data_IF_592578284576
#
_entry.id   IF_592578284576
#
_cell.length_a   1.000
_cell.length_b   1.000
_cell.length_c   1.000
_cell.angle_alpha   90.00
_cell.angle_beta   90.00
_cell.angle_gamma   90.00
#
_symmetry.space_group_name_H-M   'P 1'
#
loop_
_entity.id
_entity.type
_entity.pdbx_description
1 polymer ?
#
# COMPACT_ATOMS: atom_id res chain seq x y z
N UNK A 1 19.91 16.39 -14.74
CA UNK A 1 17.96 16.37 -13.91
C UNK A 1 17.62 15.72 -14.45
N UNK A 2 17.45 14.55 -13.14
CA UNK A 2 16.51 13.75 -13.54
C UNK A 2 15.63 13.58 -12.93
N UNK A 3 14.27 13.30 -12.79
CA UNK A 3 12.86 12.71 -12.02
C UNK A 3 12.72 11.61 -11.37
N UNK A 4 12.54 11.74 -9.94
CA UNK A 4 12.02 10.79 -9.48
C UNK A 4 10.59 10.59 -8.49
N UNK A 5 9.80 9.39 -8.48
CA UNK A 5 8.41 9.84 -8.12
C UNK A 5 8.35 8.81 -7.43
N UNK A 6 8.39 8.80 -5.74
CA UNK A 6 7.91 8.13 -4.74
C UNK A 6 6.67 7.65 -4.48
N UNK A 7 6.01 6.14 -4.92
CA UNK A 7 4.73 6.53 -4.62
C UNK A 7 4.52 5.17 -4.21
N UNK A 8 3.42 5.29 -2.90
CA UNK A 8 2.69 3.81 -2.76
C UNK A 8 2.30 3.28 -3.52
N UNK A 9 2.11 1.47 -3.58
CA UNK A 9 1.70 0.54 -4.10
C UNK A 9 0.61 1.07 -4.25
N UNK A 10 -0.17 0.54 -2.94
CA UNK A 10 -1.71 1.33 -2.62
C UNK A 10 -2.40 1.87 -3.06
N UNK A 11 -1.63 2.72 -3.85
CA UNK A 11 -2.20 4.07 -4.76
C UNK A 11 -2.40 3.57 -6.00
N UNK A 12 -1.01 2.99 -6.76
CA UNK A 12 -1.80 2.08 -7.97
C UNK A 12 -2.99 1.01 -8.25
N UNK A 13 -3.31 0.42 -6.99
CA UNK A 13 -3.98 -0.63 -6.79
C UNK A 13 -5.11 -0.08 -6.57
N UNK A 14 -6.78 -0.43 -7.09
CA UNK A 14 -7.81 -0.68 -6.61
C UNK A 14 -8.34 -1.10 -5.06
N UNK A 15 -8.35 -0.70 -4.09
CA UNK A 15 -8.86 -1.74 -2.82
C UNK A 15 -10.09 -1.43 -2.32
N UNK A 16 -10.47 -2.68 -2.15
CA UNK A 16 -11.48 -2.92 -1.43
C UNK A 16 -11.72 -3.88 -0.30
N UNK A 17 -11.32 -2.89 0.60
CA UNK A 17 -11.45 -3.56 2.09
C UNK A 17 -12.52 -4.17 2.44
N UNK A 18 -14.34 -4.02 1.80
CA UNK A 18 -15.13 -4.65 2.12
C UNK A 18 -15.23 -6.17 1.44
N UNK A 19 -14.79 -5.97 0.16
CA UNK A 19 -15.22 -7.51 -0.44
C UNK A 19 -14.07 -8.56 0.35
N UNK A 20 -13.06 -8.16 1.27
CA UNK A 20 -11.89 -9.03 1.73
C UNK A 20 -13.08 -8.67 2.73
N UNK A 21 -13.44 -8.31 3.78
CA UNK A 21 -15.13 -8.50 5.32
C UNK A 21 -15.82 -9.50 4.39
N UNK A 22 -16.23 -9.41 3.41
CA UNK A 22 -17.57 -10.51 3.02
C UNK A 22 -16.88 -11.50 2.66
N UNK A 23 -15.78 -12.06 2.23
CA UNK A 23 -15.21 -13.00 1.92
C UNK A 23 -15.08 -13.81 3.14
N UNK A 24 -14.31 -13.20 4.10
CA UNK A 24 -13.78 -13.40 5.41
C UNK A 24 -15.56 -14.02 6.57
N UNK A 25 -16.67 -12.87 6.14
CA UNK A 25 -17.75 -13.36 6.57
C UNK A 25 -18.50 -14.41 6.27
N UNK A 26 -17.59 -14.88 5.15
CA UNK A 26 -18.56 -16.50 4.42
C UNK A 26 -17.42 -17.30 5.10
N UNK A 27 -16.38 -17.35 5.67
CA UNK A 27 -15.43 -18.17 6.15
C UNK A 27 -16.14 -18.44 8.09
N UNK A 28 -16.45 -17.49 8.48
CA UNK A 28 -16.58 -16.69 10.12
C UNK A 28 -18.17 -17.94 10.48
N UNK A 29 -17.90 -18.15 11.52
CA UNK A 29 -18.97 -19.06 12.37
C UNK A 29 -20.23 -18.18 12.66
N UNK A 30 -19.50 -16.87 13.41
CA UNK A 30 -20.26 -15.25 13.84
C UNK A 30 -19.54 -14.76 12.44
N UNK A 31 -21.26 -13.67 12.68
CA UNK A 31 -20.20 -12.39 11.61
C UNK A 31 -19.52 -11.91 11.99
N UNK A 32 -17.98 -12.10 11.32
CA UNK A 32 -16.57 -11.62 11.71
C UNK A 32 -17.37 -10.02 11.34
N UNK A 33 -18.00 -9.34 10.79
CA UNK A 33 -18.40 -7.77 10.75
C UNK A 33 -18.61 -6.93 11.97
N UNK A 34 -19.17 -7.46 12.99
CA UNK A 34 -19.09 -7.16 13.98
C UNK A 34 -17.56 -6.34 15.13
N UNK A 35 -16.97 -7.63 14.41
CA UNK A 35 -15.16 -7.31 14.98
C UNK A 35 -14.36 -6.03 14.31
N UNK A 36 -14.58 -6.48 12.62
CA UNK A 36 -13.80 -5.65 11.65
C UNK A 36 -14.15 -4.85 11.55
N UNK A 37 -15.15 -3.74 11.72
CA UNK A 37 -15.91 -2.45 11.90
C UNK A 37 -15.38 -1.83 13.19
N UNK A 38 -15.34 -2.12 14.12
CA UNK A 38 -15.34 -2.50 15.59
C UNK A 38 -14.21 -2.48 15.45
N UNK A 39 -12.62 -2.74 14.87
CA UNK A 39 -11.33 -2.98 14.86
C UNK A 39 -11.10 -1.60 14.16
N UNK A 40 -10.95 -1.39 13.59
CA UNK A 40 -10.50 0.24 12.66
C UNK A 40 -10.60 0.99 13.47
N UNK A 41 -11.99 0.52 14.58
CA UNK A 41 -11.80 1.81 15.23
C UNK A 41 -11.62 1.86 17.14
N UNK A 42 -11.53 0.41 17.08
CA UNK A 42 -10.72 -0.33 18.68
C UNK A 42 -9.71 -0.85 18.74
N UNK A 43 -8.42 -0.98 19.54
CA UNK A 43 -7.39 -0.92 19.71
C UNK A 43 -6.59 -2.37 19.92
N UNK A 44 -7.73 -3.35 20.21
CA UNK A 44 -7.29 -4.48 21.03
C UNK A 44 -6.60 -5.92 20.48
N UNK A 45 -7.39 -6.33 19.16
CA UNK A 45 -6.56 -7.13 18.64
C UNK A 45 -6.25 -7.44 16.86
N UNK A 46 -6.68 -7.40 15.91
CA UNK A 46 -6.72 -7.48 15.01
C UNK A 46 -5.89 -6.05 14.11
N UNK A 47 -6.09 -5.10 14.69
CA UNK A 47 -5.01 -3.23 14.19
C UNK A 47 -3.89 -4.17 14.47
N UNK A 48 -3.40 -4.56 15.61
CA UNK A 48 -1.79 -4.84 16.52
C UNK A 48 -1.66 -6.26 15.91
N UNK A 49 -1.92 -6.88 14.99
CA UNK A 49 -1.92 -8.39 14.34
C UNK A 49 -1.72 -7.81 12.99
N UNK A 50 -2.62 -6.98 12.24
CA UNK A 50 -2.49 -6.48 10.98
C UNK A 50 -0.89 -5.64 10.50
N UNK A 51 -1.01 -4.66 11.77
CA UNK A 51 0.30 -4.05 11.84
C UNK A 51 1.38 -4.87 11.85
N UNK A 52 1.52 -6.12 13.03
CA UNK A 52 2.70 -6.67 12.89
C UNK A 52 2.90 -7.49 11.84
N UNK A 53 1.70 -8.08 11.06
CA UNK A 53 2.25 -8.57 10.00
C UNK A 53 2.45 -7.95 8.64
N UNK A 54 2.03 -6.79 8.82
CA UNK A 54 2.93 -5.69 7.71
C UNK A 54 4.28 -5.35 7.95
N UNK A 55 4.56 -5.27 9.20
CA UNK A 55 6.34 -5.04 10.09
C UNK A 55 7.27 -6.23 9.21
N UNK A 56 6.00 -7.76 9.28
CA UNK A 56 7.04 -8.73 9.53
C UNK A 56 7.67 -8.85 10.72
N UNK A 57 6.68 -8.46 11.76
CA UNK A 57 7.13 -8.92 13.06
C UNK A 57 6.28 -10.25 13.68
N UNK A 58 5.32 -10.39 12.73
CA UNK A 58 4.45 -11.80 12.79
C UNK A 58 4.97 -12.23 11.47
N UNK A 59 4.80 -13.49 11.14
CA UNK A 59 5.13 -14.82 9.64
C UNK A 59 3.45 -14.72 9.41
N UNK A 60 3.68 -15.27 8.19
CA UNK A 60 2.33 -15.54 7.43
C UNK A 60 1.24 -16.97 7.99
N UNK A 61 2.15 -18.10 8.53
CA UNK A 61 2.02 -19.08 9.14
C UNK A 61 1.07 -18.60 10.49
N UNK A 62 2.14 -17.90 11.13
CA UNK A 62 1.68 -17.21 12.45
C UNK A 62 0.26 -16.32 12.22
N UNK A 63 0.32 -15.42 10.97
CA UNK A 63 -0.89 -14.87 11.16
C UNK A 63 -1.94 -15.20 10.53
N UNK A 64 -1.82 -17.01 9.60
CA UNK A 64 -3.24 -17.77 9.04
C UNK A 64 -4.31 -18.34 10.56
N UNK A 65 -2.99 -18.94 11.23
CA UNK A 65 -3.44 -19.76 12.33
C UNK A 65 -4.14 -18.36 13.56
N UNK A 66 -3.49 -17.04 13.67
CA UNK A 66 -4.86 -16.26 14.57
C UNK A 66 -6.23 -15.82 13.88
N UNK A 67 -5.48 -15.24 12.26
CA UNK A 67 -6.95 -15.11 11.39
C UNK A 67 -8.00 -16.21 11.81
N UNK A 68 -7.61 -17.84 11.66
CA UNK A 68 -8.43 -18.75 12.35
C UNK A 68 -9.20 -18.91 13.41
N UNK A 69 -8.39 -18.80 14.12
CA UNK A 69 -8.77 -18.28 15.17
C UNK A 69 -9.85 -17.74 15.80
N UNK A 70 -9.94 -16.14 15.72
CA UNK A 70 -10.59 -15.06 14.99
C UNK A 70 -11.98 -15.21 14.30
N UNK A 71 -11.80 -16.35 13.65
CA UNK A 71 -13.00 -16.94 12.85
C UNK A 71 -13.83 -17.43 13.64
N UNK A 72 -12.98 -18.44 14.44
CA UNK A 72 -13.77 -19.45 15.36
C UNK A 72 -13.86 -20.70 14.65
N UNK A 73 -13.55 -20.85 13.45
CA UNK A 73 -13.76 -21.58 12.80
C UNK A 73 -12.47 -23.11 12.34
N UNK A 74 -12.68 -24.26 12.33
CA UNK A 74 -11.74 -25.74 11.53
C UNK A 74 -10.77 -25.21 10.31
N UNK A 75 -9.59 -25.85 10.28
CA UNK A 75 -8.63 -25.41 8.95
C UNK A 75 -9.92 -26.00 7.59
N UNK A 76 -11.00 -26.89 7.46
CA UNK A 76 -11.60 -27.48 6.55
C UNK A 76 -12.05 -26.36 6.12
N UNK A 77 -12.74 -25.78 6.72
CA UNK A 77 -13.68 -24.73 7.04
C UNK A 77 -13.18 -23.35 6.20
N UNK A 78 -12.22 -23.19 7.21
CA UNK A 78 -11.12 -21.93 6.64
C UNK A 78 -9.48 -22.00 6.99
N UNK A 79 -9.08 -22.90 5.54
CA UNK A 79 -8.11 -22.91 4.73
C UNK A 79 -7.17 -22.14 4.14
N UNK A 80 -6.17 -22.38 4.52
CA UNK A 80 -4.99 -21.46 4.25
C UNK A 80 -5.40 -21.09 3.02
N UNK A 81 -5.77 -21.44 2.20
CA UNK A 81 -5.95 -20.95 0.74
C UNK A 81 -7.24 -20.29 0.70
N UNK A 82 -8.45 -20.34 2.08
CA UNK A 82 -9.27 -19.45 1.55
C UNK A 82 -9.16 -18.39 2.29
N UNK A 83 -8.30 -18.17 3.13
CA UNK A 83 -7.89 -17.47 4.16
C UNK A 83 -7.39 -16.16 3.21
N UNK A 84 -6.29 -16.96 2.60
CA UNK A 84 -5.55 -16.13 1.58
C UNK A 84 -6.30 -15.32 0.34
N UNK A 85 -7.14 -16.45 0.22
CA UNK A 85 -8.18 -15.46 -1.11
C UNK A 85 -8.97 -14.42 -0.16
N UNK A 86 -9.79 -14.98 0.92
CA UNK A 86 -10.16 -14.21 1.32
C UNK A 86 -9.55 -12.27 2.13
N UNK A 87 -8.10 -12.16 1.92
CA UNK A 87 -7.00 -11.33 2.75
C UNK A 87 -6.86 -10.62 0.84
N UNK A 88 -7.10 -11.27 -0.31
CA UNK A 88 -6.15 -10.98 -1.28
C UNK A 88 -7.37 -10.17 -1.84
N UNK A 89 -8.53 -10.93 -1.36
CA UNK A 89 -10.08 -9.89 -2.42
C UNK A 89 -9.88 -8.43 -1.86
N UNK A 90 -9.27 -7.71 -1.28
CA UNK A 90 -9.00 -6.64 -1.10
C UNK A 90 -8.11 -5.99 -1.90
N UNK A 91 -7.59 -6.57 -3.14
CA UNK A 91 -6.40 -6.33 -4.13
C UNK A 91 -7.47 -6.63 -5.19
N UNK A 92 -7.74 -5.23 -6.22
CA UNK A 92 -8.31 -5.50 -7.38
C UNK A 92 -6.63 -4.83 -7.99
N UNK A 93 -6.44 -5.61 -9.11
CA UNK A 93 -5.50 -4.92 -10.07
C UNK A 93 -6.51 -4.54 -11.50
N UNK A 94 -6.12 -2.98 -12.04
CA UNK A 94 -6.88 -2.31 -12.93
C UNK A 94 -6.57 -3.37 -13.97
N UNK A 95 -7.50 -3.53 -15.38
CA UNK A 95 -6.99 -4.27 -16.68
C UNK A 95 -6.23 -3.50 -17.23
N UNK A 96 -5.66 -2.12 -17.11
CA UNK A 96 -4.73 -1.87 -17.99
C UNK A 96 -3.73 -1.48 -17.50
N UNK A 97 -3.17 -1.96 -16.12
CA UNK A 97 -2.66 -1.47 -14.95
C UNK A 97 -0.72 -2.00 -15.96
N UNK A 98 -0.75 -2.91 -16.48
CA UNK A 98 0.36 -2.51 -17.09
C UNK A 98 0.95 -1.81 -18.32
N UNK A 99 -0.52 -1.37 -19.28
CA UNK A 99 -0.09 -0.32 -20.08
C UNK A 99 0.21 1.05 -19.40
N UNK A 100 -0.89 1.20 -18.70
CA UNK A 100 -0.35 2.41 -17.27
C UNK A 100 1.16 2.52 -16.59
N UNK A 101 1.26 1.34 -15.94
CA UNK A 101 3.04 1.25 -15.79
C UNK A 101 3.94 1.63 -16.72
N UNK A 102 3.78 0.81 -17.81
CA UNK A 102 4.47 0.99 -18.98
C UNK A 102 4.46 2.56 -19.06
N UNK A 103 3.46 3.07 -19.28
CA UNK A 103 3.50 5.06 -19.51
C UNK A 103 4.41 5.56 -18.34
N UNK A 104 4.08 5.07 -16.76
CA UNK A 104 4.35 5.51 -15.79
C UNK A 104 5.94 5.54 -15.83
N UNK A 105 6.57 4.34 -15.91
CA UNK A 105 8.05 4.31 -15.84
C UNK A 105 8.54 4.97 -17.14
N UNK A 106 8.38 5.55 -18.28
CA UNK A 106 8.84 6.09 -18.81
C UNK A 106 9.24 7.68 -18.56
N UNK A 107 8.31 7.92 -17.54
CA UNK A 107 8.29 9.30 -16.97
C UNK A 107 9.58 9.91 -16.30
N UNK A 108 10.21 8.96 -15.73
CA UNK A 108 11.46 9.02 -14.99
C UNK A 108 11.72 7.65 -13.92
N UNK A 109 12.66 7.78 -12.96
CA UNK A 109 12.46 7.18 -12.17
C UNK A 109 11.26 6.47 -11.45
N UNK A 110 10.73 5.38 -11.30
CA UNK A 110 9.97 5.25 -10.22
C UNK A 110 10.56 4.13 -8.98
N UNK A 111 10.17 4.88 -7.49
CA UNK A 111 10.34 4.04 -6.29
C UNK A 111 9.43 4.13 -5.96
N UNK A 112 9.10 2.38 -5.84
CA UNK A 112 7.95 2.44 -5.18
C UNK A 112 7.73 1.70 -3.67
N UNK A 113 6.98 2.10 -2.56
CA UNK A 113 6.83 1.38 -1.64
C UNK A 113 6.08 1.26 -0.85
N UNK A 114 5.55 0.48 0.02
CA UNK A 114 4.28 -0.54 0.29
C UNK A 114 4.53 -1.11 1.22
N UNK A 115 3.48 -0.38 2.31
CA UNK A 115 2.73 -1.03 3.31
C UNK A 115 2.09 -2.11 3.93
N UNK A 116 2.58 -3.60 3.57
CA UNK A 116 1.98 -4.78 2.86
C UNK A 116 2.88 -5.92 3.59
N UNK A 117 2.00 -6.71 3.20
CA UNK A 117 2.76 -7.78 3.75
C UNK A 117 2.95 -9.19 2.37
N UNK A 118 3.92 -10.24 3.57
CA UNK A 118 4.14 -11.39 2.22
C UNK A 118 2.77 -12.17 1.62
N UNK A 119 1.70 -11.84 1.63
CA UNK A 119 0.32 -13.05 1.29
C UNK A 119 -0.11 -11.72 0.06
N UNK A 120 0.17 -10.66 -0.08
CA UNK A 120 -0.24 -9.16 -0.76
C UNK A 120 1.06 -9.15 -1.78
N UNK A 121 2.15 -9.57 -1.57
CA UNK A 121 3.70 -9.56 -2.25
C UNK A 121 3.23 -10.76 -3.27
N UNK A 122 2.74 -11.99 -2.79
CA UNK A 122 2.85 -13.33 -3.82
C UNK A 122 1.86 -13.05 -4.24
N UNK A 123 0.58 -12.63 -4.11
CA UNK A 123 -0.49 -12.16 -4.86
C UNK A 123 -0.40 -11.51 -6.08
N UNK A 124 0.31 -10.10 -6.20
CA UNK A 124 0.92 -9.92 -7.03
C UNK A 124 1.99 -9.94 -8.10
N UNK A 125 2.56 -10.76 -7.70
CA UNK A 125 3.54 -11.27 -8.38
C UNK A 125 2.68 -12.94 -9.51
N UNK A 126 1.89 -13.56 -8.75
CA UNK A 126 1.24 -14.72 -8.89
C UNK A 126 0.20 -14.16 -10.83
N UNK A 127 -0.20 -12.55 -10.32
CA UNK A 127 -0.81 -11.82 -11.05
C UNK A 127 0.00 -11.20 -12.29
N UNK A 128 0.98 -11.65 -12.27
CA UNK A 128 1.60 -11.24 -13.67
C UNK A 128 2.81 -9.41 -13.21
N UNK A 129 2.36 -8.78 -12.02
CA UNK A 129 3.50 -8.01 -10.87
C UNK A 129 4.75 -7.93 -10.91
N UNK A 130 5.29 -9.13 -10.81
CA UNK A 130 6.47 -9.59 -10.15
C UNK A 130 7.71 -8.53 -10.71
N UNK A 131 7.91 -8.36 -11.45
CA UNK A 131 8.75 -7.09 -11.86
C UNK A 131 8.79 -5.90 -11.11
N UNK A 132 7.55 -5.45 -11.11
CA UNK A 132 7.06 -4.33 -9.77
C UNK A 132 6.95 -4.06 -8.37
N UNK A 133 7.02 -6.01 -8.29
CA UNK A 133 7.08 -6.30 -7.07
C UNK A 133 8.67 -6.06 -6.67
N UNK A 134 9.25 -6.58 -7.54
CA UNK A 134 10.76 -6.45 -7.51
C UNK A 134 11.52 -5.32 -6.86
N UNK A 135 11.37 -4.24 -7.77
CA UNK A 135 11.43 -2.79 -7.51
C UNK A 135 10.85 -2.46 -6.45
N UNK A 136 10.13 -2.60 -5.46
CA UNK A 136 8.99 -2.49 -4.21
C UNK A 136 9.51 -2.61 -2.95
N UNK A 137 10.03 -1.02 -2.47
CA UNK A 137 10.72 -1.47 -1.09
C UNK A 137 9.11 -1.64 0.00
N UNK A 138 9.04 -3.29 0.33
CA UNK A 138 8.11 -3.37 1.33
C UNK A 138 8.35 -3.08 2.75
N UNK A 139 7.29 -3.05 3.49
CA UNK A 139 7.91 -2.56 4.93
C UNK A 139 8.17 -3.58 6.09
N UNK A 140 7.14 -5.09 5.64
CA UNK A 140 7.68 -5.94 6.21
C UNK A 140 8.92 -7.18 6.23
N UNK A 141 9.86 -6.57 5.21
CA UNK A 141 10.57 -7.00 4.78
C UNK A 141 12.05 -6.46 5.22
N UNK A 142 11.31 -5.16 5.35
CA UNK A 142 12.97 -4.49 5.96
C UNK A 142 12.33 -4.12 7.37
N UNK A 143 11.47 -4.55 7.78
CA UNK A 143 11.06 -4.43 9.42
C UNK A 143 10.76 -3.09 9.81
N UNK A 144 10.07 -2.53 9.07
CA UNK A 144 10.34 -0.74 9.16
C UNK A 144 8.89 0.28 8.63
N UNK A 145 8.69 0.70 9.44
CA UNK A 145 6.86 1.70 8.88
C UNK A 145 7.50 2.20 7.34
N UNK A 146 6.34 2.53 7.12
CA UNK A 146 6.62 3.66 5.83
C UNK A 146 7.21 4.88 5.49
N UNK A 147 6.75 5.48 6.72
CA UNK A 147 7.75 6.28 6.72
C UNK A 147 9.63 6.65 7.28
N UNK A 148 9.79 5.17 7.60
CA UNK A 148 11.30 5.29 7.01
C UNK A 148 11.62 5.14 6.00
N UNK A 149 10.93 3.81 5.24
CA UNK A 149 11.16 3.53 3.88
C UNK A 149 11.07 4.82 3.39
N UNK A 150 10.46 5.66 3.33
CA UNK A 150 10.72 6.99 2.49
C UNK A 150 12.11 7.57 2.89
N UNK A 151 12.34 7.85 3.99
CA UNK A 151 13.55 8.19 4.16
C UNK A 151 14.81 7.67 3.23
N UNK A 152 14.97 6.28 3.32
CA UNK A 152 16.13 5.81 2.65
C UNK A 152 15.75 5.13 1.12
N UNK A 153 14.86 5.75 0.57
CA UNK A 153 14.58 6.07 -0.77
C UNK A 153 15.27 7.13 -1.02
N UNK A 154 14.81 8.44 -0.35
CA UNK A 154 15.40 10.01 -0.48
C UNK A 154 16.84 9.77 -0.42
N UNK A 155 17.71 9.01 0.77
CA UNK A 155 19.06 9.43 1.28
C UNK A 155 19.73 8.86 -0.21
N UNK A 156 19.06 8.19 -1.19
CA UNK A 156 19.64 7.58 -2.51
C UNK A 156 19.20 8.10 -3.59
N UNK A 157 18.93 9.43 -3.65
CA UNK A 157 18.70 10.66 -4.49
C UNK A 157 19.61 11.60 -4.23
N UNK A 158 20.01 11.95 -5.44
CA UNK A 158 21.23 12.82 -5.52
C UNK A 158 20.30 14.70 -5.85
N UNK A 159 21.25 15.15 -4.84
CA UNK A 159 20.28 16.71 -4.16
C UNK A 159 19.55 17.70 -5.45
N UNK A 160 20.60 16.94 -6.73
CA UNK A 160 20.35 17.85 -8.04
C UNK A 160 18.91 17.36 -8.70
N UNK A 161 18.39 16.45 -8.42
CA UNK A 161 16.98 16.00 -9.24
C UNK A 161 15.98 16.27 -8.63
N UNK A 162 14.52 16.27 -9.16
CA UNK A 162 13.42 16.29 -9.15
C UNK A 162 12.79 15.43 -8.51
N UNK A 163 12.26 15.67 -7.15
CA UNK A 163 11.86 14.42 -6.56
C UNK A 163 10.28 14.56 -6.10
N UNK A 164 9.35 13.38 -6.66
CA UNK A 164 7.83 14.00 -6.39
C UNK A 164 7.66 12.82 -5.99
N UNK A 165 6.69 13.56 -4.62
CA UNK A 165 6.38 12.53 -3.32
C UNK A 165 4.93 12.34 -4.22
N UNK A 166 4.05 11.23 -4.36
CA UNK A 166 2.89 10.54 -4.72
C UNK A 166 2.20 10.63 -2.88
N UNK A 167 1.11 11.05 -2.99
CA UNK A 167 0.15 10.67 -1.91
C UNK A 167 -1.37 10.78 -1.95
N UNK A 168 -1.98 9.63 -1.11
CA UNK A 168 -3.40 9.82 -1.10
C UNK A 168 -3.99 10.67 -0.83
N UNK A 169 -5.12 11.40 -1.07
CA UNK A 169 -5.70 12.37 -0.68
C UNK A 169 -6.72 12.00 0.43
N UNK A 170 -6.22 12.40 1.80
CA UNK A 170 -7.19 11.70 3.10
C UNK A 170 -8.83 11.94 3.04
N UNK A 171 -9.40 10.56 2.34
CA UNK A 171 -10.92 10.54 2.24
C UNK A 171 -11.44 9.43 3.54
N UNK A 172 -12.41 9.52 3.56
CA UNK A 172 -13.67 8.32 4.51
C UNK A 172 -13.47 8.64 6.05
N UNK A 173 -13.11 7.14 6.17
CA UNK A 173 -12.66 6.78 7.91
C UNK A 173 -11.21 6.60 8.10
N UNK A 174 -10.44 7.05 7.16
CA UNK A 174 -8.67 6.91 7.33
C UNK A 174 -8.44 8.32 7.55
N UNK A 175 -9.38 9.27 7.05
CA UNK A 175 -8.81 10.69 7.05
C UNK A 175 -8.37 11.48 8.08
N UNK A 176 -7.73 10.92 9.10
CA UNK A 176 -7.32 11.89 10.31
C UNK A 176 -5.47 11.23 10.53
N UNK A 177 -5.89 9.71 10.06
CA UNK A 177 -4.89 9.02 10.05
C UNK A 177 -3.70 9.73 8.56
N UNK A 178 -4.53 9.15 7.73
CA UNK A 178 -3.47 9.84 6.48
C UNK A 178 -3.08 11.46 6.59
N UNK A 179 -3.43 12.10 6.94
CA UNK A 179 -3.52 13.33 7.41
C UNK A 179 -1.92 13.31 8.17
N UNK A 180 -2.08 12.84 9.17
CA UNK A 180 -0.98 13.31 10.12
C UNK A 180 0.13 12.09 9.50
N UNK A 181 -0.14 11.09 8.52
CA UNK A 181 0.43 10.52 7.52
C UNK A 181 1.90 11.68 6.69
N UNK A 182 0.89 12.38 6.37
CA UNK A 182 1.00 12.87 5.36
C UNK A 182 1.90 13.97 5.95
N UNK A 183 1.20 14.87 7.02
CA UNK A 183 1.87 15.83 7.67
C UNK A 183 3.56 15.49 7.98
N UNK A 184 3.56 14.07 8.69
CA UNK A 184 4.92 13.70 8.81
C UNK A 184 5.83 13.35 8.04
N UNK A 185 5.25 12.83 6.52
CA UNK A 185 6.20 12.92 5.42
C UNK A 185 6.28 14.50 5.24
N UNK A 186 5.44 15.59 5.06
CA UNK A 186 6.15 16.22 4.50
C UNK A 186 6.98 17.32 5.36
N UNK A 187 6.93 17.54 6.88
CA UNK A 187 7.29 17.73 8.06
C UNK A 187 9.17 17.29 7.90
N UNK A 188 9.16 15.86 8.04
CA UNK A 188 10.76 15.61 7.65
C UNK A 188 11.26 15.61 6.85
N UNK A 189 10.94 16.65 5.56
CA UNK A 189 11.35 16.22 4.42
C UNK A 189 11.45 17.68 3.58
N UNK A 190 10.53 18.53 4.21
CA UNK A 190 10.34 20.36 4.17
C UNK A 190 12.05 20.67 3.99
N UNK A 191 12.45 20.15 5.12
CA UNK A 191 13.91 20.68 6.14
C UNK A 191 15.05 19.94 5.09
N UNK A 192 15.07 19.19 4.61
CA UNK A 192 15.86 18.41 3.50
C UNK A 192 16.07 18.93 1.90
N UNK A 193 15.29 18.70 1.03
CA UNK A 193 15.53 19.39 -0.10
C UNK A 193 14.62 20.36 -0.37
N UNK A 194 15.16 21.32 -1.55
CA UNK A 194 14.23 22.74 -1.84
C UNK A 194 13.72 21.77 -3.25
N UNK A 195 14.12 20.49 -4.05
CA UNK A 195 13.66 20.15 -4.73
C UNK A 195 12.56 19.00 -4.84
N UNK A 196 11.61 18.93 -3.67
CA UNK A 196 10.73 18.12 -3.42
C UNK A 196 9.37 18.56 -3.91
N UNK A 197 8.47 18.16 -4.40
CA UNK A 197 7.24 18.48 -4.60
C UNK A 197 6.68 17.25 -4.05
N UNK A 198 5.49 17.45 -3.24
CA UNK A 198 4.39 17.08 -3.09
C UNK A 198 2.64 16.99 -3.73
N UNK A 199 2.37 15.42 -4.41
CA UNK A 199 1.70 15.45 -5.37
C UNK A 199 0.31 14.43 -4.49
N UNK A 200 -0.65 15.32 -4.60
CA UNK A 200 -2.21 14.72 -3.61
C UNK A 200 -2.93 13.92 -5.06
N UNK A 201 -3.47 12.76 -4.93
CA UNK A 201 -4.23 12.19 -5.54
C UNK A 201 -5.11 11.41 -5.10
N UNK A 202 -6.25 11.75 -5.92
CA UNK A 202 -8.05 12.02 -4.48
C UNK A 202 -8.40 10.28 -4.99
N UNK A 203 -8.15 9.48 -5.89
CA UNK A 203 -8.36 8.17 -5.70
C UNK A 203 -7.43 7.45 -6.05
N UNK A 204 -7.25 6.27 -5.66
CA UNK A 204 -6.49 5.06 -5.82
C UNK A 204 -7.07 4.70 -7.29
N UNK A 205 -5.24 3.93 -8.05
CA UNK A 205 -5.82 3.19 -9.59
C UNK A 205 -4.65 4.00 -10.19
N UNK A 206 -3.99 3.63 -11.27
CA UNK A 206 -2.75 3.95 -11.70
C UNK A 206 -3.15 4.73 -12.28
N UNK A 207 -3.50 4.75 -13.56
CA UNK A 207 -4.51 5.57 -14.26
C UNK A 207 -4.89 7.16 -13.71
N UNK A 208 -5.19 7.27 -12.28
CA UNK A 208 -5.09 8.48 -11.57
C UNK A 208 -4.61 9.26 -11.08
N UNK A 209 -3.38 8.18 -11.04
CA UNK A 209 -1.56 8.76 -10.96
C UNK A 209 -1.13 9.33 -11.89
N UNK A 210 -1.35 8.23 -13.23
CA UNK A 210 -0.78 8.85 -14.60
C UNK A 210 -1.66 10.25 -15.17
N UNK A 211 -2.48 10.32 -14.56
CA UNK A 211 -3.54 11.59 -15.10
C UNK A 211 -3.07 12.60 -14.44
N UNK A 212 -2.71 12.66 -13.32
CA UNK A 212 -1.84 13.69 -12.08
C UNK A 212 -0.91 14.00 -12.58
N UNK A 213 0.08 12.93 -13.15
CA UNK A 213 1.81 13.59 -13.38
C UNK A 213 1.24 14.03 -14.71
N UNK A 214 0.79 13.47 -15.69
CA UNK A 214 0.57 14.19 -17.02
C UNK A 214 -0.16 15.44 -16.55
N UNK A 215 -0.98 15.59 -16.24
CA UNK A 215 -1.39 17.22 -15.50
C UNK A 215 -0.11 18.11 -14.98
N UNK A 216 0.91 17.39 -14.28
CA UNK A 216 2.02 18.17 -13.59
C UNK A 216 3.32 18.13 -15.10
N UNK A 217 2.92 17.80 -16.68
CA UNK A 217 3.76 18.83 -17.08
C UNK A 217 4.05 19.92 -17.16
N UNK A 218 5.17 20.39 -16.22
CA UNK A 218 5.32 21.16 -16.14
C UNK A 218 6.04 21.54 -17.10
N UNK A 219 5.46 22.97 -17.59
CA UNK A 219 5.73 23.53 -18.99
C UNK A 219 7.33 23.92 -18.94
N UNK A 220 8.24 23.53 -19.81
CA UNK A 220 9.70 23.60 -19.68
C UNK A 220 10.01 25.00 -19.42
N UNK A 221 10.83 24.78 -18.48
CA UNK A 221 11.46 26.93 -18.56
C UNK A 221 12.19 26.61 -19.52
N UNK A 222 11.24 27.94 -20.50
CA UNK A 222 12.05 28.57 -21.21
C UNK A 222 13.03 29.59 -20.86
#
# INVERSE_FOLDING_TARGET
MTKHYIIPMGLLLELDELLSIEKFNQLAKKKFFSAYCFYLNHKEQFAPLRNQFNQGETDEESFIIAIRKMLGQSEEIASDKRIREAWNAMIKIPDKFQADWNQLNRQGNIHLLSDSNSIHKKYLEENGLSEITKNCAYSFEKKRRETELYKEIMSDIDDGDEVFVVMGTPNGYEKTRLMEENQTIKEAYKEQNSNVQFIEVETTGIENVCAKLEGLQIRPRI
#
